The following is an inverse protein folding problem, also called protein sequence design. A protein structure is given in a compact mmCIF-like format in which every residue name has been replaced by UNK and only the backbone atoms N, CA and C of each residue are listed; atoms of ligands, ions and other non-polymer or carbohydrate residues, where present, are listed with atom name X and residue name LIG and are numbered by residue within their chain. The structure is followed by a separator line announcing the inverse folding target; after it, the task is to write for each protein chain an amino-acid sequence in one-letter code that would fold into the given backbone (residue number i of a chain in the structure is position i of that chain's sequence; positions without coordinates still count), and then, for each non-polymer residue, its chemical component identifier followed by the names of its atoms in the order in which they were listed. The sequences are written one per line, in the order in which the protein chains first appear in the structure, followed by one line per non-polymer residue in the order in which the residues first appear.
data_IF_154346509330
#
_entry.id   IF_154346509330
#
_cell.length_a   1.000
_cell.length_b   1.000
_cell.length_c   1.000
_cell.angle_alpha   90.00
_cell.angle_beta   90.00
_cell.angle_gamma   90.00
#
_symmetry.space_group_name_H-M   'P 1'
#
loop_
_entity.id
_entity.type
_entity.pdbx_description
1 polymer ?
#
# COMPACT_ATOMS: atom_id res chain seq x y z
N UNK A 1 21.92 -20.38 34.45
CA UNK A 1 22.37 -21.72 33.42
C UNK A 1 21.14 -22.62 33.17
N UNK A 2 20.71 -22.66 31.65
CA UNK A 2 19.18 -23.30 31.15
C UNK A 2 19.92 -24.53 30.91
N UNK A 3 19.59 -26.07 31.39
CA UNK A 3 19.31 -26.55 30.39
C UNK A 3 18.16 -27.11 29.99
N UNK A 4 17.53 -27.47 28.57
CA UNK A 4 16.83 -27.80 28.02
C UNK A 4 16.86 -29.62 28.70
N UNK A 5 15.45 -29.68 28.34
CA UNK A 5 15.31 -30.99 28.41
C UNK A 5 14.21 -31.50 27.62
N UNK A 6 14.46 -32.32 26.27
CA UNK A 6 13.58 -32.36 25.68
C UNK A 6 12.71 -34.01 26.40
N UNK A 7 11.10 -33.75 26.31
CA UNK A 7 9.94 -34.33 26.79
C UNK A 7 9.08 -33.79 27.50
N UNK A 8 8.12 -33.01 26.32
CA UNK A 8 6.91 -32.28 27.52
C UNK A 8 5.72 -32.23 26.56
N UNK A 9 4.95 -33.77 26.43
CA UNK A 9 3.96 -33.58 25.62
C UNK A 9 2.96 -32.50 25.88
N UNK A 10 2.69 -31.46 25.13
CA UNK A 10 1.94 -30.32 25.10
C UNK A 10 0.09 -31.31 25.64
N UNK A 11 -0.39 -30.94 27.34
CA UNK A 11 -1.42 -31.35 27.29
C UNK A 11 -2.08 -29.58 26.99
N UNK A 12 -3.41 -29.74 26.44
CA UNK A 12 -4.28 -28.99 25.75
C UNK A 12 -5.25 -28.86 27.13
N UNK A 13 -5.03 -27.85 27.52
CA UNK A 13 -5.97 -27.34 28.80
C UNK A 13 -7.19 -26.90 28.08
N UNK A 14 -8.49 -27.83 28.29
CA UNK A 14 -9.73 -27.18 27.78
C UNK A 14 -10.40 -25.86 28.30
N UNK A 15 -10.30 -24.75 28.03
CA UNK A 15 -10.66 -23.56 28.64
C UNK A 15 -11.55 -23.33 27.94
N UNK A 16 -12.88 -22.98 28.36
CA UNK A 16 -14.02 -22.33 27.36
C UNK A 16 -13.15 -21.69 26.37
N UNK A 17 -13.89 -21.76 25.20
CA UNK A 17 -13.72 -20.65 24.06
C UNK A 17 -13.89 -19.26 23.87
N UNK A 18 -13.50 -18.34 25.11
CA UNK A 18 -13.42 -17.04 24.52
C UNK A 18 -12.90 -16.63 22.78
N UNK A 19 -14.14 -16.53 22.22
CA UNK A 19 -13.69 -15.95 20.92
C UNK A 19 -12.32 -15.35 21.19
N UNK A 20 -11.21 -15.03 20.52
CA UNK A 20 -9.90 -15.06 20.93
C UNK A 20 -10.24 -13.58 19.69
N UNK A 21 -9.77 -12.50 20.93
CA UNK A 21 -9.88 -10.67 20.84
C UNK A 21 -9.18 -10.53 19.68
N UNK A 22 -10.20 -9.83 18.46
CA UNK A 22 -9.20 -9.42 17.30
C UNK A 22 -8.64 -8.02 17.53
N UNK A 23 -7.29 -7.95 16.76
CA UNK A 23 -7.09 -5.98 17.66
C UNK A 23 -7.55 -5.28 16.19
N UNK A 24 -8.57 -4.37 16.64
CA UNK A 24 -9.21 -3.40 15.89
C UNK A 24 -7.97 -2.44 15.46
N UNK A 25 -8.11 -1.90 14.01
CA UNK A 25 -7.03 -1.19 13.10
C UNK A 25 -8.02 0.32 13.86
N UNK A 26 -7.02 1.27 12.83
CA UNK A 26 -7.63 2.56 13.26
C UNK A 26 -8.89 3.08 12.13
N UNK A 27 -8.50 2.57 11.12
CA UNK A 27 -9.44 2.84 9.83
C UNK A 27 -9.63 1.04 9.24
N UNK A 28 -10.70 1.21 8.71
CA UNK A 28 -11.12 0.24 7.98
C UNK A 28 -10.29 0.11 6.48
N UNK A 29 -10.06 -1.04 6.02
CA UNK A 29 -8.99 -1.06 4.82
C UNK A 29 -10.15 -1.80 3.67
N UNK A 30 -9.11 -1.28 2.30
CA UNK A 30 -9.51 -2.41 0.76
C UNK A 30 -8.31 -3.09 0.17
N UNK A 31 -8.13 -4.32 -0.27
CA UNK A 31 -7.07 -4.47 -1.26
C UNK A 31 -8.19 -4.63 -2.39
N UNK A 32 -7.69 -3.90 -3.52
CA UNK A 32 -8.35 -4.55 -4.64
C UNK A 32 -6.90 -4.64 -5.96
N UNK A 33 -7.39 -5.22 -7.03
CA UNK A 33 -6.23 -5.99 -7.74
C UNK A 33 -6.61 -5.33 -9.33
N UNK A 34 -5.67 -5.15 -10.18
CA UNK A 34 -6.10 -4.96 -11.36
C UNK A 34 -4.98 -5.86 -12.51
N UNK A 35 -5.44 -6.12 -13.56
CA UNK A 35 -4.23 -6.80 -14.37
C UNK A 35 -4.77 -6.30 -15.77
N UNK A 36 -3.77 -5.95 -16.74
CA UNK A 36 -4.06 -5.89 -18.51
C UNK A 36 -2.93 -6.43 -18.53
N UNK A 37 -3.19 -7.21 -20.06
CA UNK A 37 -2.40 -7.41 -21.25
C UNK A 37 -1.54 -6.50 -21.76
N UNK A 38 -0.14 -6.52 -22.25
CA UNK A 38 0.62 -5.77 -22.90
C UNK A 38 -0.16 -5.30 -24.19
N UNK A 39 -0.55 -3.75 -24.27
CA UNK A 39 -1.37 -3.64 -25.46
C UNK A 39 -2.91 -3.63 -25.14
N UNK A 40 -3.30 -3.88 -24.15
CA UNK A 40 -4.38 -3.51 -23.99
C UNK A 40 -4.74 -2.11 -23.12
N UNK A 41 -5.98 -1.60 -23.94
CA UNK A 41 -6.36 -0.13 -23.30
C UNK A 41 -6.78 -0.86 -22.15
N UNK A 42 -7.19 -0.28 -21.10
CA UNK A 42 -8.22 0.57 -20.01
C UNK A 42 -9.02 0.88 -20.51
N UNK A 43 -10.26 1.02 -20.89
CA UNK A 43 -11.47 1.94 -21.26
C UNK A 43 -12.66 2.61 -19.82
N UNK A 44 -12.43 1.73 -19.01
CA UNK A 44 -13.00 2.24 -17.45
C UNK A 44 -11.94 1.26 -16.42
N UNK A 45 -11.47 2.69 -16.09
CA UNK A 45 -10.39 2.00 -15.02
C UNK A 45 -10.96 1.45 -13.46
N UNK A 46 -12.24 2.00 -13.23
CA UNK A 46 -12.49 1.82 -12.08
C UNK A 46 -13.15 0.33 -12.13
N UNK A 47 -13.90 0.06 -13.30
CA UNK A 47 -14.51 -1.29 -13.43
C UNK A 47 -13.53 -2.27 -13.95
N UNK A 48 -12.60 -2.22 -14.09
CA UNK A 48 -11.15 -2.93 -14.28
C UNK A 48 -10.58 -3.61 -12.78
N UNK A 49 -11.06 -2.91 -12.25
CA UNK A 49 -10.28 -3.21 -10.33
C UNK A 49 -11.09 -4.16 -9.58
N UNK A 50 -11.21 -5.10 -9.24
CA UNK A 50 -11.39 -6.28 -8.88
C UNK A 50 -11.49 -6.37 -7.11
N UNK A 51 -12.02 -5.77 -6.87
CA UNK A 51 -12.06 -6.24 -4.65
C UNK A 51 -11.71 -7.43 -4.89
N UNK A 52 -10.75 -7.39 -3.83
CA UNK A 52 -10.16 -8.85 -2.88
C UNK A 52 -10.94 -8.94 -1.84
N UNK A 53 -10.77 -7.99 -0.95
CA UNK A 53 -11.02 -8.14 0.68
C UNK A 53 -11.30 -6.92 1.46
N UNK A 54 -12.01 -6.94 2.23
CA UNK A 54 -12.07 -5.51 3.08
C UNK A 54 -11.60 -6.11 4.59
N UNK A 55 -11.21 -5.25 5.52
CA UNK A 55 -10.53 -5.41 6.77
C UNK A 55 -10.60 -4.38 7.88
N UNK A 56 -10.79 -4.90 9.09
CA UNK A 56 -10.80 -3.61 9.96
C UNK A 56 -9.82 -4.38 11.03
N UNK A 57 -9.25 -5.58 11.24
CA UNK A 57 -9.14 -6.27 12.51
C UNK A 57 -7.63 -6.27 11.58
N UNK A 58 -6.22 -6.56 12.14
CA UNK A 58 -5.35 -6.88 11.94
C UNK A 58 -5.01 -8.55 11.63
N UNK A 59 -6.23 -9.57 12.34
CA UNK A 59 -6.81 -10.92 11.87
C UNK A 59 -7.01 -10.97 10.68
N UNK A 60 -8.21 -10.24 10.26
CA UNK A 60 -8.57 -10.01 9.11
C UNK A 60 -8.25 -9.62 7.87
N UNK A 61 -6.80 -8.72 8.16
CA UNK A 61 -5.62 -8.14 7.34
C UNK A 61 -4.60 -9.20 7.09
N UNK A 62 -4.01 -10.53 8.08
CA UNK A 62 -3.42 -11.75 7.46
C UNK A 62 -4.03 -12.69 6.98
N UNK A 63 -5.38 -12.63 7.80
CA UNK A 63 -6.26 -13.99 6.51
C UNK A 63 -6.07 -12.90 5.40
N UNK A 64 -6.37 -12.18 4.92
CA UNK A 64 -6.36 -11.62 3.54
C UNK A 64 -5.00 -11.49 2.95
N UNK A 65 -4.34 -10.89 3.48
CA UNK A 65 -2.45 -10.65 3.05
C UNK A 65 -2.09 -11.94 2.79
N UNK A 66 -1.74 -12.88 3.99
CA UNK A 66 -1.11 -14.19 3.58
C UNK A 66 -1.48 -15.13 2.69
N UNK A 67 -2.71 -14.84 1.89
CA UNK A 67 -3.16 -15.81 0.54
C UNK A 67 -3.31 -14.84 -0.33
N UNK A 68 -2.50 -13.40 -0.61
CA UNK A 68 -2.06 -12.93 -1.51
C UNK A 68 -0.97 -13.75 -2.53
N UNK A 69 -0.99 -13.45 -3.75
CA UNK A 69 0.27 -13.60 -4.46
C UNK A 69 1.34 -12.42 -4.17
N UNK A 70 2.68 -13.04 -3.88
CA UNK A 70 3.31 -11.82 -3.90
C UNK A 70 3.55 -11.00 -4.82
N UNK A 71 4.28 -9.39 -4.65
CA UNK A 71 4.21 -8.99 -6.12
C UNK A 71 5.45 -9.42 -6.75
N UNK A 72 6.47 -10.36 -6.56
CA UNK A 72 7.44 -11.02 -7.26
C UNK A 72 6.56 -11.73 -8.46
N UNK A 73 5.86 -12.50 -7.85
CA UNK A 73 5.04 -13.60 -8.66
C UNK A 73 3.80 -13.06 -9.43
N UNK A 74 3.66 -11.82 -9.84
CA UNK A 74 2.30 -10.90 -10.36
C UNK A 74 3.37 -11.20 -11.82
N UNK A 75 2.13 -11.60 -12.47
CA UNK A 75 1.99 -11.00 -14.18
C UNK A 75 2.26 -9.38 -14.50
N UNK A 76 3.35 -9.15 -15.49
CA UNK A 76 3.75 -7.96 -15.27
C UNK A 76 2.42 -7.19 -15.77
N UNK A 77 2.53 -5.89 -15.28
CA UNK A 77 1.06 -4.55 -16.20
C UNK A 77 -0.07 -5.11 -15.15
N UNK A 78 0.26 -5.48 -13.52
CA UNK A 78 -0.51 -6.01 -12.42
C UNK A 78 -0.27 -4.41 -11.57
N UNK A 79 -1.58 -4.35 -10.72
CA UNK A 79 -1.57 -2.88 -9.99
C UNK A 79 -2.06 -3.86 -8.70
N UNK A 80 -2.05 -3.96 -7.49
CA UNK A 80 -2.15 -4.01 -5.88
C UNK A 80 -2.74 -2.43 -5.54
N UNK A 81 -3.91 -2.71 -5.04
CA UNK A 81 -4.17 -1.45 -4.07
C UNK A 81 -4.59 -1.61 -2.60
N UNK A 82 -3.96 -0.76 -1.60
CA UNK A 82 -4.60 -0.61 -0.42
C UNK A 82 -4.94 0.52 -0.20
N UNK A 83 -6.35 0.72 0.15
CA UNK A 83 -7.24 2.07 0.51
C UNK A 83 -7.95 1.77 1.61
N UNK A 84 -8.18 3.07 2.53
CA UNK A 84 -9.38 3.66 3.49
C UNK A 84 -10.62 3.27 2.80
N UNK A 85 -11.18 2.19 3.50
CA UNK A 85 -12.92 2.08 3.26
C UNK A 85 -13.58 3.28 3.09
N UNK A 86 -13.97 2.97 2.05
CA UNK A 86 -15.19 4.63 1.23
C UNK A 86 -13.98 5.56 0.60
N UNK A 87 -12.98 5.36 0.49
CA UNK A 87 -12.09 5.75 -0.72
C UNK A 87 -11.64 5.16 -2.00
N UNK A 88 -12.19 5.28 -2.71
CA UNK A 88 -12.13 4.80 -4.54
C UNK A 88 -10.67 5.30 -4.73
N UNK A 89 -9.86 4.18 -5.12
CA UNK A 89 -8.32 4.07 -5.61
C UNK A 89 -8.71 4.99 -6.76
N UNK A 90 -9.30 5.96 -7.29
CA UNK A 90 -9.35 7.01 -8.22
C UNK A 90 -9.25 8.25 -8.10
N UNK A 91 -8.68 9.06 -9.03
CA UNK A 91 -8.86 10.31 -8.92
C UNK A 91 -9.77 11.36 -8.64
N UNK A 92 -10.69 10.96 -9.22
CA UNK A 92 -12.32 11.46 -9.10
C UNK A 92 -12.93 11.20 -7.97
N UNK A 93 -12.17 10.83 -6.90
CA UNK A 93 -13.05 10.54 -6.03
C UNK A 93 -13.20 11.75 -4.66
N UNK A 94 -14.02 12.23 -4.93
CA UNK A 94 -14.16 13.26 -3.81
C UNK A 94 -12.67 13.67 -2.59
N UNK A 95 -11.70 12.19 -1.95
CA UNK A 95 -11.15 12.77 -1.15
C UNK A 95 -9.65 12.50 -1.79
N UNK A 96 -9.43 12.34 -2.95
CA UNK A 96 -8.24 12.47 -3.62
C UNK A 96 -8.21 13.45 -4.08
N UNK A 97 -9.02 14.15 -5.00
CA UNK A 97 -8.68 14.87 -6.15
C UNK A 97 -8.16 16.39 -5.69
N UNK A 98 -7.59 16.87 -4.27
CA UNK A 98 -7.13 17.77 -4.10
C UNK A 98 -6.15 17.53 -3.65
N UNK A 99 -5.94 16.04 -3.76
CA UNK A 99 -4.62 15.44 -3.38
C UNK A 99 -3.99 15.30 -4.16
N UNK A 100 -2.53 14.59 -3.86
CA UNK A 100 -1.39 13.77 -4.59
C UNK A 100 -1.08 12.53 -3.81
N UNK A 101 0.03 12.26 -4.59
CA UNK A 101 0.87 10.83 -4.58
C UNK A 101 2.47 11.21 -4.61
N UNK A 102 2.86 10.27 -3.49
CA UNK A 102 4.57 9.89 -3.50
C UNK A 102 4.79 8.75 -4.88
N UNK A 103 5.92 9.11 -5.24
CA UNK A 103 6.24 7.75 -6.36
C UNK A 103 7.75 7.28 -6.07
N UNK A 104 7.79 6.24 -5.99
CA UNK A 104 9.21 5.44 -5.92
C UNK A 104 9.31 4.48 -6.94
N UNK A 105 10.19 4.46 -7.49
CA UNK A 105 10.47 3.56 -8.58
C UNK A 105 11.55 2.63 -8.12
N UNK A 106 10.97 1.35 -7.97
CA UNK A 106 12.18 0.23 -6.98
C UNK A 106 12.28 -0.95 -8.63
N UNK A 107 14.16 -1.50 -8.50
CA UNK A 107 14.69 -2.42 -8.81
C UNK A 107 13.97 -3.73 -8.49
N UNK A 108 13.65 -4.34 -9.60
CA UNK A 108 13.35 -5.54 -9.98
C UNK A 108 13.40 -6.56 -8.65
N UNK A 109 12.78 -7.15 -7.96
CA UNK A 109 13.11 -8.08 -6.69
C UNK A 109 12.71 -7.44 -5.39
N UNK A 110 12.91 -6.12 -5.51
CA UNK A 110 12.46 -5.47 -3.83
C UNK A 110 10.93 -5.18 -3.78
N UNK A 111 10.64 -5.03 -4.64
CA UNK A 111 8.65 -4.53 -4.59
C UNK A 111 8.16 -5.59 -3.16
N UNK A 112 8.11 -6.89 -3.23
CA UNK A 112 7.74 -7.91 -2.33
C UNK A 112 7.75 -7.06 -1.01
N UNK A 113 9.12 -6.95 -0.57
CA UNK A 113 9.55 -6.28 0.74
C UNK A 113 9.00 -5.21 0.76
N UNK A 114 9.10 -4.35 0.18
CA UNK A 114 8.81 -3.01 0.37
C UNK A 114 7.17 -2.64 0.13
N UNK A 115 6.47 -3.42 -0.16
CA UNK A 115 4.89 -3.48 -0.22
C UNK A 115 4.62 -4.15 1.20
N UNK A 116 4.65 -4.93 1.71
CA UNK A 116 4.56 -5.21 2.89
C UNK A 116 5.69 -4.49 4.03
N UNK A 117 6.11 -3.86 4.12
CA UNK A 117 6.67 -2.65 5.01
C UNK A 117 5.99 -1.69 4.70
N UNK A 118 5.64 -1.25 3.55
CA UNK A 118 4.93 0.28 3.50
C UNK A 118 3.48 -0.40 3.83
N UNK A 119 2.80 -1.19 3.58
CA UNK A 119 1.20 -2.15 4.06
C UNK A 119 1.25 -1.82 5.45
N UNK A 120 2.53 -2.14 6.28
CA UNK A 120 1.91 -2.92 7.63
C UNK A 120 2.36 -1.32 8.18
N UNK A 121 3.23 -0.12 7.99
CA UNK A 121 3.44 1.03 8.47
C UNK A 121 2.11 1.73 7.91
N UNK A 122 0.91 1.63 7.04
CA UNK A 122 0.27 2.12 6.91
C UNK A 122 -1.06 2.18 7.76
N UNK A 123 -1.31 0.70 8.08
CA UNK A 123 -2.70 -0.25 8.56
C UNK A 123 -2.39 -0.20 9.97
N UNK A 124 -0.72 0.16 10.44
CA UNK A 124 -0.44 0.04 11.87
C UNK A 124 -0.15 2.13 12.52
N UNK A 125 -1.10 2.79 11.40
CA UNK A 125 -1.05 4.33 11.28
C UNK A 125 0.38 4.98 11.81
N UNK A 126 1.51 4.62 10.94
CA UNK A 126 2.92 5.32 11.41
C UNK A 126 3.54 6.30 10.97
N UNK A 127 2.72 6.59 10.00
CA UNK A 127 2.60 8.20 9.18
C UNK A 127 2.89 9.43 10.13
N UNK A 128 1.98 9.13 10.88
CA UNK A 128 1.52 10.60 12.22
C UNK A 128 1.48 11.64 11.13
N UNK A 129 0.03 11.37 9.72
CA UNK A 129 -0.17 12.57 9.29
C UNK A 129 -1.58 12.66 9.71
N UNK A 130 -2.02 12.77 10.65
CA UNK A 130 -3.68 12.08 11.48
C UNK A 130 -4.31 11.80 10.19
N UNK A 131 -4.97 12.08 9.48
CA UNK A 131 -6.18 11.09 8.24
C UNK A 131 -5.94 11.26 6.81
N UNK A 132 -4.28 11.93 6.60
CA UNK A 132 -4.07 12.22 5.74
C UNK A 132 -3.98 10.98 4.25
N UNK A 133 -3.60 9.74 4.37
CA UNK A 133 -3.41 8.82 3.92
C UNK A 133 -4.49 8.23 3.22
N UNK A 134 -4.53 8.37 1.88
CA UNK A 134 -5.76 7.59 1.08
C UNK A 134 -5.53 6.34 1.29
N UNK A 135 -4.61 6.08 0.75
CA UNK A 135 -4.33 4.35 0.05
C UNK A 135 -2.47 4.81 -0.15
N UNK A 136 -2.41 3.38 -1.30
CA UNK A 136 -1.11 3.10 -1.36
C UNK A 136 -1.11 2.15 -2.88
N UNK A 137 -0.47 2.11 -3.61
CA UNK A 137 -0.68 1.61 -5.26
C UNK A 137 0.99 1.03 -4.99
N UNK A 138 1.06 -0.47 -5.42
CA UNK A 138 1.80 -1.58 -6.21
C UNK A 138 1.69 -1.42 -7.71
N UNK A 139 2.59 -1.05 -8.61
CA UNK A 139 2.16 -1.07 -9.85
C UNK A 139 3.86 -2.33 -10.25
N UNK A 140 3.39 -3.06 -10.80
CA UNK A 140 4.24 -4.13 -11.54
C UNK A 140 4.60 -3.90 -13.15
N UNK A 141 6.07 -3.39 -13.24
CA UNK A 141 6.01 -3.29 -14.59
C UNK A 141 7.36 -3.70 -14.94
N UNK A 142 7.69 -3.54 -16.55
CA UNK A 142 8.73 -4.54 -17.31
C UNK A 142 10.10 -4.06 -16.67
N UNK A 143 10.20 -2.81 -16.52
CA UNK A 143 11.76 -2.13 -16.32
C UNK A 143 11.98 -2.57 -14.45
N UNK A 144 10.99 -2.07 -14.09
CA UNK A 144 10.83 -1.68 -12.63
C UNK A 144 9.49 -1.57 -12.09
N UNK A 145 9.20 -1.91 -10.80
CA UNK A 145 8.05 -1.71 -10.20
C UNK A 145 8.19 0.09 -9.43
N UNK A 146 6.44 0.17 -9.34
CA UNK A 146 6.32 1.52 -8.86
C UNK A 146 5.61 1.35 -7.70
N UNK A 147 5.98 1.73 -6.76
CA UNK A 147 5.42 2.08 -5.43
C UNK A 147 4.84 3.56 -5.30
N UNK A 148 3.54 3.81 -5.34
CA UNK A 148 3.15 5.20 -5.14
C UNK A 148 1.96 4.91 -3.27
N UNK A 149 1.65 6.16 -2.94
CA UNK A 149 1.20 6.80 -1.70
C UNK A 149 0.65 7.85 -1.70
N UNK A 150 -0.90 8.14 -1.99
CA UNK A 150 -1.48 8.66 -1.70
C UNK A 150 -2.12 9.16 -0.63
N UNK A 151 -2.39 10.80 -0.94
CA UNK A 151 -2.43 11.86 0.14
C UNK A 151 -3.64 12.95 0.15
N UNK A 152 -4.51 13.14 1.01
CA UNK A 152 -5.66 13.96 0.51
C UNK A 152 -5.14 15.38 -0.27
N UNK A 153 -4.64 16.22 0.69
CA UNK A 153 -4.15 17.05 0.46
C UNK A 153 -2.34 17.52 0.39
N UNK A 154 -3.09 17.89 -1.50
CA UNK A 154 -1.52 18.33 -2.00
C UNK A 154 -0.81 19.31 -1.71
N UNK A 155 -1.78 20.64 -1.42
CA UNK A 155 -1.38 21.94 -1.29
C UNK A 155 -0.57 22.13 0.64
N UNK A 156 -0.32 20.91 1.48
CA UNK A 156 0.21 20.74 2.44
C UNK A 156 1.69 20.46 2.43
N UNK A 157 2.65 21.52 1.92
CA UNK A 157 4.10 21.12 1.90
C UNK A 157 4.90 20.34 3.14
N UNK A 158 4.11 20.70 4.56
CA UNK A 158 5.15 20.31 5.19
C UNK A 158 4.41 19.02 6.04
N UNK A 159 3.22 18.30 5.63
CA UNK A 159 2.12 17.06 5.49
C UNK A 159 2.82 16.15 4.53
N UNK A 160 3.18 17.04 3.31
CA UNK A 160 3.59 16.04 1.91
C UNK A 160 5.45 15.50 2.45
N UNK A 161 6.10 15.84 3.19
CA UNK A 161 7.36 16.00 3.10
C UNK A 161 7.59 15.20 4.46
N UNK A 162 6.63 15.19 5.64
CA UNK A 162 6.64 14.13 6.69
C UNK A 162 6.12 12.77 6.20
N UNK A 163 4.90 12.80 4.69
CA UNK A 163 4.94 11.42 4.10
C UNK A 163 5.92 10.78 3.42
N UNK A 164 6.77 12.09 2.70
CA UNK A 164 8.29 10.97 2.28
C UNK A 164 9.18 10.70 3.27
N UNK A 165 9.51 11.44 4.03
CA UNK A 165 9.83 11.21 4.90
C UNK A 165 10.08 9.57 5.74
N UNK A 166 8.66 9.50 5.79
CA UNK A 166 8.16 8.58 6.66
C UNK A 166 8.10 7.10 5.41
N UNK A 167 8.01 7.33 4.72
CA UNK A 167 8.12 6.37 3.10
C UNK A 167 9.74 6.03 2.95
N UNK A 168 10.63 6.94 3.05
CA UNK A 168 11.73 6.84 3.00
C UNK A 168 12.48 5.50 4.19
N UNK A 169 11.78 6.06 5.64
CA UNK A 169 12.44 5.66 6.62
C UNK A 169 11.97 3.55 6.71
N UNK A 170 10.25 3.78 6.49
CA UNK A 170 10.08 2.24 6.60
C UNK A 170 10.41 1.38 5.76
N UNK A 171 10.79 2.01 4.51
CA UNK A 171 11.19 1.04 3.67
C UNK A 171 12.91 1.10 3.64
N UNK A 172 13.17 1.64 4.37
CA UNK A 172 14.78 1.62 4.10
C UNK A 172 15.44 1.99 2.85
N UNK A 173 14.75 3.44 2.39
CA UNK A 173 15.59 3.18 1.38
C UNK A 173 16.94 4.00 1.49
N UNK A 174 17.49 3.77 -0.14
CA UNK A 174 19.37 4.64 0.28
C UNK A 174 18.76 6.02 -0.01
N UNK A 175 19.84 7.09 1.03
CA UNK A 175 19.16 8.62 0.92
C UNK A 175 19.23 9.29 -0.68
N UNK A 176 20.19 8.35 -1.55
CA UNK A 176 19.82 9.30 -2.85
C UNK A 176 18.68 8.11 -3.60
N UNK A 177 18.09 7.95 -3.11
CA UNK A 177 16.58 7.50 -3.64
C UNK A 177 15.71 8.22 -4.10
N UNK A 178 15.54 9.00 -5.36
CA UNK A 178 14.92 9.93 -6.35
C UNK A 178 13.21 9.38 -6.13
N UNK A 179 12.99 10.12 -5.28
CA UNK A 179 11.06 10.10 -5.25
C UNK A 179 10.35 11.15 -5.62
N UNK A 180 9.62 11.11 -6.44
CA UNK A 180 8.58 11.71 -7.09
C UNK A 180 6.94 12.37 -6.37
N UNK A 181 6.61 13.79 -6.74
CA UNK A 181 5.32 14.22 -6.09
C UNK A 181 4.38 14.20 -7.31
N UNK A 182 3.11 13.92 -7.31
CA UNK A 182 2.51 14.62 -8.45
C UNK A 182 0.90 14.76 -8.19
N UNK A 183 0.32 15.94 -8.17
CA UNK A 183 -0.55 16.12 -7.89
C UNK A 183 -1.50 15.19 -8.47
N UNK A 184 -3.17 14.96 -7.89
CA UNK A 184 -3.96 14.60 -8.78
C UNK A 184 -4.34 15.04 -9.97
N UNK A 185 -4.48 16.61 -10.17
CA UNK A 185 -4.96 17.17 -11.40
C UNK A 185 -4.13 17.32 -12.31
N UNK A 186 -3.05 17.39 -11.83
CA UNK A 186 -1.58 17.55 -13.23
C UNK A 186 -1.51 16.25 -13.82
N UNK A 187 -1.94 14.89 -12.75
CA UNK A 187 -1.75 13.90 -13.57
C UNK A 187 -3.38 13.62 -14.30
N UNK A 188 -4.66 14.31 -14.17
CA UNK A 188 -5.54 14.25 -15.40
C UNK A 188 -5.38 15.07 -16.25
N UNK A 189 -4.59 16.31 -16.29
CA UNK A 189 -4.32 17.27 -17.47
C UNK A 189 -3.34 16.26 -18.55
N UNK A 190 -2.30 16.00 -17.83
CA UNK A 190 -1.06 15.22 -18.66
C UNK A 190 -1.62 13.52 -18.87
N UNK A 191 -3.04 13.38 -19.01
CA UNK A 191 -3.24 12.36 -18.63
C UNK A 191 -2.18 10.87 -18.79
N UNK A 192 -1.75 11.05 -17.65
CA UNK A 192 -0.27 10.37 -17.06
C UNK A 192 -0.26 10.23 -15.86
N UNK A 193 -0.15 9.35 -14.87
CA UNK A 193 0.58 9.26 -13.39
C UNK A 193 1.85 9.36 -13.08
N UNK A 194 2.55 9.57 -14.58
CA UNK A 194 4.26 9.35 -14.23
C UNK A 194 5.12 10.21 -15.08
N UNK A 195 4.33 11.03 -15.78
CA UNK A 195 5.22 12.36 -16.20
C UNK A 195 5.01 13.45 -15.70
N UNK A 196 6.19 14.41 -16.11
CA UNK A 196 5.96 15.57 -15.52
C UNK A 196 6.01 16.14 -14.16
N UNK A 197 6.81 15.11 -13.14
CA UNK A 197 6.77 15.11 -11.69
C UNK A 197 7.75 15.83 -11.38
N UNK A 198 7.12 16.25 -9.87
CA UNK A 198 8.53 17.13 -9.02
C UNK A 198 9.12 16.21 -8.51
N UNK A 199 10.68 16.19 -9.19
CA UNK A 199 11.80 15.14 -8.40
C UNK A 199 12.47 15.95 -7.42
N UNK A 200 12.23 15.09 -6.39
CA UNK A 200 12.75 15.30 -5.20
C UNK A 200 13.79 14.43 -5.00
N UNK A 201 15.08 14.99 -4.45
CA UNK A 201 16.47 14.07 -4.68
C UNK A 201 16.81 14.17 -2.98
#
# INVERSE_FOLDING_TARGET
MYKMSFNGSVELSNTPSTRPESHALRYGWVFWFMHRSPGEKIVDYEGAMKKIATFKTVEEFWAAYSHLRRPSDLPNISDYHLFKQGVRPVWEDAVNINGGKWIVRVKKGLASRYWESLVLAIIGDQFDVNDEICGAVLSIRGSEDIISVWNKTSSNGKINLKIRDTIKRHLNLPADTIMEYKTHNDALRDKSSFRNTDVFR
#
